data_IF_382737549206
#
_entry.id   IF_382737549206
#
_cell.length_a   1.000
_cell.length_b   1.000
_cell.length_c   1.000
_cell.angle_alpha   90.00
_cell.angle_beta   90.00
_cell.angle_gamma   90.00
#
_symmetry.space_group_name_H-M   'P 1'
#
loop_
_entity.id
_entity.type
_entity.pdbx_description
1 polymer ?
#
# COMPACT_ATOMS: atom_id res chain seq x y z
N UNK A 1 -9.71 2.20 6.01
CA UNK A 1 -9.01 1.16 6.87
C UNK A 1 -7.93 1.46 8.09
N UNK A 2 -8.04 0.54 9.36
CA UNK A 2 -6.96 0.91 10.31
C UNK A 2 -6.50 -0.42 10.95
N UNK A 3 -5.06 -0.57 10.95
CA UNK A 3 -4.35 -1.70 11.93
C UNK A 3 -3.00 -1.26 12.48
N UNK A 4 -3.68 -1.42 13.49
CA UNK A 4 -2.77 -1.32 15.03
C UNK A 4 -1.09 -3.16 14.53
N UNK A 5 -0.13 -2.04 14.11
CA UNK A 5 0.77 -3.29 13.95
C UNK A 5 2.17 -2.92 14.65
N UNK A 6 2.52 -4.09 15.66
CA UNK A 6 3.70 -3.66 16.42
C UNK A 6 3.44 -2.20 17.63
N UNK A 7 1.89 -2.29 17.79
CA UNK A 7 1.88 -1.15 18.99
C UNK A 7 1.71 0.63 17.96
N UNK A 8 1.60 0.58 16.81
CA UNK A 8 1.38 1.45 16.20
C UNK A 8 0.58 1.25 15.37
N UNK A 9 -0.37 2.78 15.52
CA UNK A 9 -1.51 2.80 14.50
C UNK A 9 -1.59 2.86 12.96
N UNK A 10 -1.52 2.31 12.13
CA UNK A 10 -1.44 2.58 10.97
C UNK A 10 -2.67 2.74 9.67
N UNK A 11 -3.47 4.15 9.41
CA UNK A 11 -4.15 4.70 9.59
C UNK A 11 -4.30 4.92 7.76
N UNK A 12 -4.87 4.26 6.81
CA UNK A 12 -5.27 4.85 5.24
C UNK A 12 -5.90 5.93 5.28
N UNK A 13 -6.92 6.50 5.95
CA UNK A 13 -8.04 7.83 6.15
C UNK A 13 -6.82 9.15 6.78
N UNK A 14 -6.41 9.00 7.78
CA UNK A 14 -5.60 10.06 7.88
C UNK A 14 -4.30 9.95 7.66
N UNK A 15 -3.76 8.85 6.89
CA UNK A 15 -2.04 8.65 6.64
C UNK A 15 -2.42 9.53 4.98
N UNK A 16 -1.23 10.12 4.63
CA UNK A 16 -1.12 10.82 3.25
C UNK A 16 -0.88 9.72 2.17
N UNK A 17 -1.73 9.76 0.96
CA UNK A 17 -0.83 8.94 0.00
C UNK A 17 -0.10 9.35 -0.84
N UNK A 18 1.14 8.51 -1.14
CA UNK A 18 1.96 9.32 -1.69
C UNK A 18 1.96 8.74 -3.08
N UNK A 19 1.89 7.77 -3.28
CA UNK A 19 1.85 7.09 -4.50
C UNK A 19 1.02 5.55 -4.45
N UNK A 20 0.46 5.77 -5.66
CA UNK A 20 -0.75 4.10 -6.13
C UNK A 20 -0.17 3.69 -7.26
N UNK A 21 0.37 2.06 -6.99
CA UNK A 21 0.40 1.27 -8.61
C UNK A 21 -0.81 0.05 -8.44
N UNK A 22 -1.73 0.23 -9.58
CA UNK A 22 -2.30 -0.52 -9.83
C UNK A 22 -2.14 -1.74 -11.14
N UNK A 23 -2.30 -3.29 -10.46
CA UNK A 23 -1.90 -3.74 -11.61
C UNK A 23 -3.48 -4.69 -11.68
N UNK A 24 -3.82 -4.07 -12.85
CA UNK A 24 -4.98 -4.59 -13.65
C UNK A 24 -5.14 -4.99 -14.88
N UNK A 25 -4.67 -6.49 -15.51
CA UNK A 25 -5.18 -6.45 -16.77
C UNK A 25 -6.46 -7.07 -17.12
N UNK A 26 -6.83 -6.75 -18.47
CA UNK A 26 -7.82 -6.84 -19.35
C UNK A 26 -8.41 -8.21 -19.45
N UNK A 27 -9.17 -8.98 -18.44
CA UNK A 27 -9.31 -10.00 -18.40
C UNK A 27 -8.91 -10.71 -17.18
N UNK A 28 -7.75 -10.14 -16.70
CA UNK A 28 -7.06 -11.11 -15.34
C UNK A 28 -7.71 -10.98 -13.96
N UNK A 29 -8.52 -12.09 -13.32
CA UNK A 29 -8.95 -11.46 -12.25
C UNK A 29 -8.07 -11.68 -10.67
N UNK A 30 -6.68 -11.63 -11.23
CA UNK A 30 -5.74 -11.69 -9.87
C UNK A 30 -5.37 -9.93 -9.87
N UNK A 31 -6.26 -9.22 -10.34
CA UNK A 31 -5.80 -7.64 -10.40
C UNK A 31 -5.16 -7.35 -8.84
N UNK A 32 -4.70 -6.52 -8.66
CA UNK A 32 -4.19 -5.90 -7.13
C UNK A 32 -4.15 -4.50 -7.51
N UNK A 33 -4.34 -3.76 -6.40
CA UNK A 33 -3.27 -2.53 -6.19
C UNK A 33 -2.49 -2.31 -4.85
N UNK A 34 -1.36 -1.78 -5.29
CA UNK A 34 -0.72 -1.14 -4.14
C UNK A 34 -0.47 0.33 -3.99
N UNK A 35 -0.79 0.72 -2.51
CA UNK A 35 -0.58 2.07 -2.61
C UNK A 35 0.04 2.31 -1.03
N UNK A 36 0.96 3.07 -1.20
CA UNK A 36 2.22 3.79 -1.05
C UNK A 36 1.72 4.88 0.35
N UNK A 37 1.64 4.74 1.48
CA UNK A 37 0.94 5.86 2.72
C UNK A 37 2.11 6.73 3.57
N UNK A 38 2.42 7.62 3.85
CA UNK A 38 2.70 8.52 4.88
C UNK A 38 1.68 9.08 5.85
N UNK A 39 2.32 7.95 7.52
CA UNK A 39 1.19 8.60 8.81
C UNK A 39 2.05 10.29 8.86
N UNK A 40 1.05 10.80 9.76
CA UNK A 40 1.63 12.11 10.34
C UNK A 40 2.71 11.97 10.82
N UNK A 41 3.39 10.90 11.63
CA UNK A 41 4.46 10.84 12.53
C UNK A 41 5.51 10.46 12.30
N UNK A 42 4.89 10.58 10.21
CA UNK A 42 6.87 10.32 9.23
C UNK A 42 6.67 8.69 9.34
N UNK A 43 5.76 7.51 9.44
CA UNK A 43 6.05 6.26 9.18
C UNK A 43 5.36 5.80 8.00
N UNK A 44 6.14 4.60 6.87
CA UNK A 44 5.78 4.62 5.66
C UNK A 44 5.05 3.57 5.82
N UNK A 45 3.86 2.94 5.13
CA UNK A 45 3.21 1.89 4.92
C UNK A 45 2.43 1.33 3.65
N UNK A 46 2.58 0.39 2.99
CA UNK A 46 1.82 -0.03 1.67
C UNK A 46 0.69 -0.54 2.14
N UNK A 47 -0.29 -0.35 1.75
CA UNK A 47 -1.77 -0.88 1.50
C UNK A 47 -1.98 -1.77 0.38
N UNK A 48 -1.82 -3.15 0.11
CA UNK A 48 -2.12 -3.59 -0.71
C UNK A 48 -3.40 -4.32 -0.80
N UNK A 49 -4.34 -4.23 -1.82
CA UNK A 49 -5.77 -4.90 -1.66
C UNK A 49 -5.77 -4.92 -3.44
N UNK A 50 -6.56 -6.36 -3.66
CA UNK A 50 -6.55 -6.76 -4.47
C UNK A 50 -8.15 -7.65 -4.47
N UNK A 51 -8.64 -8.23 -5.79
CA UNK A 51 -9.74 -9.48 -5.72
C UNK A 51 -9.50 -10.44 -5.44
N UNK A 52 -10.29 -10.88 -5.14
CA UNK A 52 -10.91 -12.63 -4.33
C UNK A 52 -9.51 -13.88 -5.40
N UNK A 53 -9.47 -13.47 -6.42
CA UNK A 53 -8.31 -14.02 -7.28
C UNK A 53 -7.38 -13.39 -6.87
N UNK A 54 -6.53 -12.34 -6.38
CA UNK A 54 -5.28 -11.80 -5.96
C UNK A 54 -4.62 -12.56 -5.24
N UNK A 55 -3.54 -12.43 -4.84
CA UNK A 55 -2.59 -12.46 -3.74
C UNK A 55 -2.69 -11.82 -2.67
N UNK A 56 -3.34 -10.75 -2.86
CA UNK A 56 -3.92 -9.85 -2.30
C UNK A 56 -5.48 -9.44 -1.86
N UNK A 57 -6.17 -10.77 -1.83
CA UNK A 57 -7.53 -10.77 -2.05
C UNK A 57 -7.75 -10.29 -0.85
N UNK A 58 -7.44 -9.88 0.63
CA UNK A 58 -7.46 -9.42 1.70
C UNK A 58 -6.70 -7.74 1.93
N UNK A 59 -6.88 -6.74 1.99
CA UNK A 59 -6.66 -5.64 2.46
C UNK A 59 -5.37 -5.92 3.54
N UNK A 60 -4.14 -5.79 3.13
CA UNK A 60 -3.21 -5.79 4.18
C UNK A 60 -2.23 -4.52 4.43
N UNK A 61 -2.01 -4.01 5.25
CA UNK A 61 -0.80 -3.00 5.54
C UNK A 61 0.29 -3.59 5.93
N UNK A 62 1.26 -3.35 5.49
CA UNK A 62 2.87 -3.77 5.60
C UNK A 62 3.66 -2.42 5.48
N UNK A 63 4.14 -2.41 7.11
CA UNK A 63 4.72 -0.96 7.57
C UNK A 63 6.00 -1.20 6.68
N UNK A 64 6.58 0.27 6.51
CA UNK A 64 7.90 -0.13 5.44
C UNK A 64 8.90 1.47 6.28
N UNK A 65 10.20 1.03 5.60
CA UNK A 65 11.05 2.14 6.29
C UNK A 65 11.10 3.16 5.25
N UNK A 66 11.47 4.32 5.57
CA UNK A 66 11.69 5.58 4.79
C UNK A 66 12.50 4.91 3.57
N UNK A 67 13.59 4.12 3.02
CA UNK A 67 14.66 3.46 2.34
C UNK A 67 13.54 2.88 1.59
N UNK A 68 12.87 2.07 1.46
CA UNK A 68 12.19 0.80 1.19
C UNK A 68 10.66 1.50 0.67
N UNK A 69 10.60 2.61 1.11
CA UNK A 69 9.61 3.50 0.61
C UNK A 69 9.65 4.41 -0.64
N UNK A 70 11.55 5.01 -0.52
CA UNK A 70 11.63 5.32 -1.52
C UNK A 70 12.27 4.46 -2.28
N UNK A 71 12.28 3.53 -2.15
CA UNK A 71 13.00 2.31 -3.53
C UNK A 71 11.54 1.88 -4.20
N UNK A 72 10.50 1.66 -3.33
CA UNK A 72 9.31 1.73 -4.24
C UNK A 72 8.37 2.58 -5.02
N UNK A 73 8.23 3.87 -4.47
CA UNK A 73 7.81 4.87 -4.98
C UNK A 73 9.45 4.94 -6.67
N UNK A 74 10.61 5.01 -6.48
CA UNK A 74 11.77 4.91 -7.55
C UNK A 74 10.91 3.63 -8.61
N UNK A 75 10.70 2.70 -8.03
CA UNK A 75 10.34 1.50 -9.22
C UNK A 75 8.97 1.86 -9.66
N UNK A 76 8.07 2.35 -8.44
CA UNK A 76 6.55 2.83 -9.25
C UNK A 76 6.32 4.09 -9.42
N UNK A 77 6.87 5.07 -10.55
CA UNK A 77 6.56 6.17 -10.66
C UNK A 77 4.97 6.47 -10.93
N UNK A 78 4.18 7.20 -9.90
CA UNK A 78 2.90 7.91 -10.34
C UNK A 78 3.27 8.60 -11.88
N UNK A 79 2.98 8.18 -12.66
CA UNK A 79 2.73 8.44 -13.97
C UNK A 79 1.80 9.98 -14.48
#
# INVERSE_FOLDING_TARGET
MKKTIRKRVYDTETAERLAAYNVSYFGDPAGYSETLYKTEDGHYFLHGQGGEGSPYAKESLKPLSAANAEKWLAAHPAG
#
